data_IF_636655896156
#
_entry.id   IF_636655896156
#
_cell.length_a   1.000
_cell.length_b   1.000
_cell.length_c   1.000
_cell.angle_alpha   90.00
_cell.angle_beta   90.00
_cell.angle_gamma   90.00
#
_symmetry.space_group_name_H-M   'P 1'
#
loop_
_entity.id
_entity.type
_entity.pdbx_description
1 polymer ?
#
# COMPACT_ATOMS: atom_id res chain seq x y z
N UNK A 1 -118.27 -26.86 9.41
CA UNK A 1 -117.31 -25.73 9.96
C UNK A 1 -115.66 -26.34 10.93
N UNK A 2 -115.86 -27.90 11.21
CA UNK A 2 -114.93 -28.70 12.39
C UNK A 2 -113.41 -28.42 10.98
N UNK A 3 -113.14 -29.16 10.07
CA UNK A 3 -112.27 -29.47 8.97
C UNK A 3 -111.59 -27.69 8.74
N UNK A 4 -112.30 -27.24 8.22
CA UNK A 4 -111.66 -25.89 7.95
C UNK A 4 -111.19 -25.01 8.99
N UNK A 5 -111.54 -25.86 10.59
CA UNK A 5 -110.81 -25.23 11.79
C UNK A 5 -109.45 -25.67 11.67
N UNK A 6 -109.70 -26.81 11.80
CA UNK A 6 -108.50 -27.59 11.82
C UNK A 6 -107.16 -27.07 11.23
N UNK A 7 -107.27 -27.55 9.87
CA UNK A 7 -106.61 -27.03 8.82
C UNK A 7 -105.64 -25.42 9.30
N UNK A 8 -106.91 -24.45 9.61
CA UNK A 8 -106.33 -23.17 10.32
C UNK A 8 -105.50 -23.08 11.26
N UNK A 9 -105.58 -24.09 12.22
CA UNK A 9 -104.51 -24.40 13.31
C UNK A 9 -103.42 -25.09 12.84
N UNK A 10 -103.29 -25.88 12.29
CA UNK A 10 -101.94 -26.57 11.39
C UNK A 10 -101.39 -25.93 10.78
N UNK A 11 -102.07 -24.56 10.00
CA UNK A 11 -101.39 -23.57 9.25
C UNK A 11 -100.73 -22.64 10.63
N UNK A 12 -101.38 -22.46 11.36
CA UNK A 12 -100.31 -21.62 12.25
C UNK A 12 -99.55 -22.47 12.84
N UNK A 13 -99.29 -23.91 13.26
CA UNK A 13 -98.20 -24.72 14.19
C UNK A 13 -96.87 -24.08 12.85
N UNK A 14 -97.61 -24.82 11.75
CA UNK A 14 -96.53 -24.79 10.96
C UNK A 14 -95.50 -23.28 10.71
N UNK A 15 -96.90 -22.05 10.50
CA UNK A 15 -96.19 -20.88 10.54
C UNK A 15 -95.63 -20.66 11.72
N UNK A 16 -95.85 -20.95 12.92
CA UNK A 16 -94.64 -20.69 13.72
C UNK A 16 -93.41 -21.44 14.24
N UNK A 17 -93.18 -22.78 13.62
CA UNK A 17 -92.44 -23.57 13.57
C UNK A 17 -91.46 -22.95 12.34
N UNK A 18 -91.88 -22.04 11.30
CA UNK A 18 -90.49 -21.32 10.32
C UNK A 18 -90.41 -20.25 10.64
N UNK A 19 -91.34 -19.24 11.48
CA UNK A 19 -90.63 -18.49 11.90
C UNK A 19 -89.71 -18.50 13.06
N UNK A 20 -89.72 -19.64 13.69
CA UNK A 20 -88.39 -20.07 15.01
C UNK A 20 -87.20 -20.67 13.82
N UNK A 21 -87.98 -21.53 12.82
CA UNK A 21 -86.41 -21.57 11.88
C UNK A 21 -86.14 -20.09 11.57
N UNK A 22 -86.88 -19.39 10.85
CA UNK A 22 -86.10 -17.82 9.92
C UNK A 22 -85.51 -17.02 11.21
N UNK A 23 -85.78 -17.10 12.34
CA UNK A 23 -85.11 -16.57 13.88
C UNK A 23 -83.90 -17.08 14.04
N UNK A 24 -83.62 -18.57 13.99
CA UNK A 24 -82.68 -19.08 14.16
C UNK A 24 -81.67 -18.86 13.20
N UNK A 25 -81.90 -19.30 11.97
CA UNK A 25 -80.92 -18.65 10.49
C UNK A 25 -81.00 -17.44 10.55
N UNK A 26 -81.30 -16.32 11.07
CA UNK A 26 -80.55 -14.87 11.45
C UNK A 26 -79.94 -14.73 12.10
N UNK A 27 -80.14 -15.49 13.32
CA UNK A 27 -78.95 -15.49 14.27
C UNK A 27 -77.26 -16.10 14.18
N UNK A 28 -77.60 -17.27 13.26
CA UNK A 28 -76.36 -17.84 12.73
C UNK A 28 -76.09 -17.09 11.31
N UNK A 29 -76.72 -16.44 10.63
CA UNK A 29 -76.60 -15.27 9.43
C UNK A 29 -75.55 -14.24 10.09
N UNK A 30 -75.81 -13.45 11.41
CA UNK A 30 -75.13 -12.36 12.08
C UNK A 30 -73.59 -12.98 12.92
N UNK A 31 -73.74 -14.26 13.49
CA UNK A 31 -72.31 -14.71 13.25
C UNK A 31 -71.50 -14.87 12.34
N UNK A 32 -71.91 -15.86 11.70
CA UNK A 32 -71.60 -16.39 10.02
C UNK A 32 -70.58 -14.99 9.34
N UNK A 33 -71.42 -13.38 9.89
CA UNK A 33 -71.07 -12.34 8.98
C UNK A 33 -70.01 -11.69 10.19
N UNK A 34 -69.96 -11.98 11.26
CA UNK A 34 -69.27 -11.29 13.04
C UNK A 34 -67.80 -12.29 11.91
N UNK A 35 -67.74 -13.26 12.06
CA UNK A 35 -67.10 -14.46 11.86
C UNK A 35 -66.00 -13.65 10.52
N UNK A 36 -67.06 -13.66 9.38
CA UNK A 36 -66.22 -13.26 8.70
C UNK A 36 -65.34 -11.91 8.28
N UNK A 37 -65.81 -10.70 8.96
CA UNK A 37 -65.10 -9.96 9.26
C UNK A 37 -64.14 -9.82 10.23
N UNK A 38 -64.52 -10.77 11.06
CA UNK A 38 -62.67 -10.94 11.82
C UNK A 38 -62.23 -11.78 11.00
N UNK A 39 -62.66 -12.79 10.22
CA UNK A 39 -61.66 -13.19 9.44
C UNK A 39 -60.82 -12.34 8.27
N UNK A 40 -61.43 -11.45 8.09
CA UNK A 40 -61.33 -10.40 7.00
C UNK A 40 -60.24 -9.74 7.55
N UNK A 41 -60.92 -8.95 8.77
CA UNK A 41 -59.47 -8.21 9.46
C UNK A 41 -58.35 -8.63 10.01
N UNK A 42 -58.07 -9.70 10.17
CA UNK A 42 -56.99 -10.66 10.48
C UNK A 42 -56.17 -10.74 9.13
N UNK A 43 -56.74 -11.25 7.63
CA UNK A 43 -56.02 -11.40 6.80
C UNK A 43 -55.51 -9.89 6.54
N UNK A 44 -56.15 -8.33 6.45
CA UNK A 44 -56.01 -7.34 6.13
C UNK A 44 -54.07 -7.11 7.10
N UNK A 45 -54.66 -6.96 8.41
CA UNK A 45 -53.36 -6.96 8.85
C UNK A 45 -52.33 -7.93 8.65
N UNK A 46 -52.39 -9.21 8.49
CA UNK A 46 -51.38 -10.05 7.85
C UNK A 46 -50.83 -9.44 6.57
N UNK A 47 -51.52 -8.67 5.54
CA UNK A 47 -51.14 -8.40 4.39
C UNK A 47 -50.12 -6.89 4.62
N UNK A 48 -50.97 -6.18 5.55
CA UNK A 48 -50.08 -4.79 5.94
C UNK A 48 -48.30 -5.04 6.75
N UNK A 49 -48.87 -6.48 7.44
CA UNK A 49 -47.25 -6.51 8.35
C UNK A 49 -46.20 -6.95 7.40
N UNK A 50 -47.01 -8.05 6.35
CA UNK A 50 -45.98 -8.63 5.35
C UNK A 50 -45.34 -7.72 4.31
N UNK A 51 -45.98 -6.21 3.93
CA UNK A 51 -45.53 -5.55 3.20
C UNK A 51 -44.58 -4.76 3.69
N UNK A 52 -44.99 -4.63 5.25
CA UNK A 52 -43.85 -3.21 5.76
C UNK A 52 -42.83 -4.19 5.98
N UNK A 53 -42.81 -5.51 6.76
CA UNK A 53 -41.58 -6.44 6.71
C UNK A 53 -40.83 -6.22 4.99
N UNK A 54 -41.57 -6.69 4.08
CA UNK A 54 -40.53 -6.85 2.54
C UNK A 54 -40.11 -5.60 2.65
N UNK A 55 -41.07 -4.22 2.83
CA UNK A 55 -40.48 -3.05 2.48
C UNK A 55 -38.95 -2.87 3.50
N UNK A 56 -39.10 -3.40 4.27
CA UNK A 56 -37.87 -3.26 5.57
C UNK A 56 -36.40 -4.05 5.08
N UNK A 57 -36.79 -5.05 4.54
CA UNK A 57 -35.71 -5.78 4.28
C UNK A 57 -35.43 -5.23 3.23
N UNK A 58 -36.23 -5.35 1.91
CA UNK A 58 -35.79 -4.80 0.97
C UNK A 58 -34.67 -3.66 0.86
N UNK A 59 -34.99 -2.58 2.07
CA UNK A 59 -34.26 -1.23 2.26
C UNK A 59 -32.89 -1.62 2.97
N UNK A 60 -33.01 -2.45 3.63
CA UNK A 60 -31.41 -3.03 4.30
C UNK A 60 -30.72 -4.18 3.19
N UNK A 61 -31.74 -4.57 2.34
CA UNK A 61 -30.91 -5.01 1.31
C UNK A 61 -30.12 -3.64 0.52
N UNK A 62 -30.66 -3.46 -0.13
CA UNK A 62 -30.01 -2.08 -1.09
C UNK A 62 -28.95 -1.44 -0.11
N UNK A 63 -29.34 -0.98 1.48
CA UNK A 63 -28.45 -0.51 2.17
C UNK A 63 -27.04 -1.17 2.00
N UNK A 64 -27.07 -2.93 2.01
CA UNK A 64 -25.80 -3.65 2.32
C UNK A 64 -25.21 -3.24 0.61
N UNK A 65 -26.18 -3.35 -0.25
CA UNK A 65 -25.59 -3.54 -1.55
C UNK A 65 -24.45 -2.22 -1.89
N UNK A 66 -25.29 -1.21 -1.11
CA UNK A 66 -24.69 0.19 -1.58
C UNK A 66 -22.97 0.19 -0.65
N UNK A 67 -22.87 -0.32 0.43
CA UNK A 67 -21.92 -0.82 1.33
C UNK A 67 -21.12 -1.66 0.82
N UNK A 68 -21.48 -2.61 0.26
CA UNK A 68 -20.42 -3.75 -0.59
C UNK A 68 -19.90 -3.09 -1.89
N UNK A 69 -20.81 -2.34 -2.86
CA UNK A 69 -19.90 -1.60 -3.57
C UNK A 69 -19.05 -0.17 -3.66
N UNK A 70 -19.10 0.28 -2.15
CA UNK A 70 -18.33 1.41 -1.59
C UNK A 70 -16.70 0.69 -1.15
N UNK A 71 -17.01 -0.66 -0.63
CA UNK A 71 -15.77 -1.18 -0.09
C UNK A 71 -15.56 -2.22 -0.98
N UNK A 72 -16.08 -2.58 -2.30
CA UNK A 72 -14.71 -2.84 -3.32
C UNK A 72 -14.56 -1.82 -3.89
N UNK A 73 -14.74 -0.88 -4.43
CA UNK A 73 -14.09 0.41 -4.49
C UNK A 73 -13.06 0.85 -3.83
N UNK A 74 -13.27 0.98 -2.91
CA UNK A 74 -11.89 0.93 -1.79
C UNK A 74 -11.18 0.14 -1.56
N UNK A 75 -10.99 -1.18 -1.99
CA UNK A 75 -9.77 -2.54 -2.22
C UNK A 75 -9.53 -2.08 -3.48
N UNK A 76 -10.38 -1.95 -4.90
CA UNK A 76 -9.36 -1.72 -5.68
C UNK A 76 -8.45 -0.87 -5.83
N UNK A 77 -8.92 0.28 -5.04
CA UNK A 77 -8.11 1.50 -4.73
C UNK A 77 -6.79 1.47 -4.12
N UNK A 78 -6.91 0.86 -2.83
CA UNK A 78 -5.95 -0.05 -1.80
C UNK A 78 -5.33 -0.56 -2.46
N UNK A 79 -5.30 -1.58 -3.49
CA UNK A 79 -4.78 -2.81 -4.24
C UNK A 79 -4.03 -1.48 -5.04
N UNK A 80 -4.63 -0.29 -6.17
CA UNK A 80 -3.86 0.10 -7.07
C UNK A 80 -2.68 0.78 -6.19
N UNK A 81 -3.01 1.84 -5.32
CA UNK A 81 -2.00 2.48 -4.28
C UNK A 81 -0.74 1.25 -3.67
N UNK A 82 -0.78 0.14 -3.36
CA UNK A 82 -0.26 -0.58 -2.94
C UNK A 82 0.89 -0.81 -4.21
N UNK A 83 0.02 -1.36 -5.33
CA UNK A 83 1.12 -1.50 -6.67
C UNK A 83 2.29 -0.39 -7.32
N UNK A 84 1.34 1.07 -7.13
CA UNK A 84 2.07 2.36 -7.33
C UNK A 84 3.40 2.46 -6.30
N UNK A 85 3.06 1.72 -4.89
CA UNK A 85 4.31 1.94 -4.04
C UNK A 85 4.90 1.08 -3.70
N UNK A 86 4.58 -0.09 -4.23
CA UNK A 86 5.91 -1.38 -4.66
C UNK A 86 6.64 -1.04 -5.98
N UNK A 87 6.33 -0.21 -7.25
CA UNK A 87 6.78 0.37 -8.21
C UNK A 87 7.55 1.52 -8.06
N UNK A 88 7.41 2.29 -6.88
CA UNK A 88 8.11 3.51 -6.46
C UNK A 88 9.44 3.06 -5.55
N UNK A 89 8.77 1.85 -5.00
CA UNK A 89 10.15 1.49 -4.02
C UNK A 89 10.89 0.50 -5.05
N UNK A 90 10.83 -0.02 -6.15
CA UNK A 90 11.28 -0.70 -6.64
C UNK A 90 12.18 0.36 -7.21
N UNK A 91 11.68 1.37 -8.10
CA UNK A 91 12.58 2.20 -9.02
C UNK A 91 13.61 3.27 -7.75
N UNK A 92 13.02 3.41 -6.84
CA UNK A 92 14.02 4.33 -5.74
C UNK A 92 15.22 3.27 -5.34
N UNK A 93 14.77 1.62 -5.44
CA UNK A 93 16.10 0.94 -4.80
C UNK A 93 16.91 1.21 -6.38
N UNK A 94 16.17 1.28 -7.63
CA UNK A 94 17.06 0.86 -8.80
C UNK A 94 18.44 2.27 -8.83
N UNK A 95 17.39 3.77 -8.78
CA UNK A 95 17.66 4.94 -8.08
C UNK A 95 19.49 5.03 -7.40
N UNK A 96 19.09 4.23 -6.55
CA UNK A 96 20.41 3.60 -5.43
C UNK A 96 21.38 3.31 -5.56
N UNK A 97 20.95 2.18 -6.27
CA UNK A 97 21.86 1.19 -6.83
C UNK A 97 22.94 1.69 -7.72
N UNK A 98 22.22 2.97 -8.67
CA UNK A 98 22.69 3.45 -9.50
C UNK A 98 23.71 4.08 -9.05
N UNK A 99 23.53 5.26 -7.69
CA UNK A 99 24.48 5.94 -7.55
C UNK A 99 25.28 5.30 -6.71
N UNK A 100 25.17 4.20 -5.68
CA UNK A 100 26.13 3.71 -5.58
C UNK A 100 27.07 2.89 -6.42
N UNK A 101 26.89 2.66 -7.10
CA UNK A 101 27.38 2.17 -8.29
C UNK A 101 28.80 3.30 -8.77
N UNK A 102 28.16 4.70 -8.61
CA UNK A 102 28.90 5.34 -9.35
C UNK A 102 29.75 6.55 -8.11
N UNK A 103 29.82 5.74 -7.01
CA UNK A 103 30.34 6.59 -5.67
C UNK A 103 30.92 5.70 -4.89
N UNK A 104 31.21 4.02 -5.36
CA UNK A 104 31.72 3.48 -4.81
C UNK A 104 33.63 3.45 -5.65
N UNK A 105 33.89 3.10 -4.25
CA UNK A 105 35.51 2.72 -5.14
C UNK A 105 36.29 1.34 -5.40
N UNK A 106 36.41 1.67 -7.04
CA UNK A 106 37.00 0.66 -7.93
C UNK A 106 37.64 -0.57 -7.51
N UNK A 107 38.17 -0.19 -6.32
CA UNK A 107 39.66 -1.01 -5.68
C UNK A 107 38.81 -2.18 -4.48
N UNK A 108 37.95 -1.56 -3.74
CA UNK A 108 37.35 -2.55 -2.49
C UNK A 108 35.74 -2.64 -2.97
N UNK A 109 34.99 -1.76 -3.50
CA UNK A 109 33.68 -1.83 -3.89
C UNK A 109 32.58 -1.11 -2.89
N UNK A 110 33.26 -0.43 -2.35
CA UNK A 110 32.80 -0.12 -0.94
C UNK A 110 32.62 1.61 -1.26
N UNK A 111 31.46 2.06 -0.42
CA UNK A 111 31.15 3.98 -0.45
C UNK A 111 32.46 4.52 -0.46
N UNK A 112 33.30 5.42 -1.00
CA UNK A 112 34.12 6.35 -1.38
C UNK A 112 33.74 7.25 0.19
N UNK A 113 33.90 7.09 1.11
CA UNK A 113 33.57 7.98 2.55
C UNK A 113 35.07 8.68 2.80
N UNK A 114 36.10 8.26 2.21
CA UNK A 114 37.31 8.86 2.01
C UNK A 114 38.00 9.74 0.91
N UNK A 115 37.52 9.33 -0.27
CA UNK A 115 37.72 9.59 -1.69
C UNK A 115 39.12 10.77 -2.14
N UNK A 116 39.55 10.05 -3.25
CA UNK A 116 40.66 11.17 -3.78
C UNK A 116 40.29 10.87 -5.33
N UNK A 117 40.45 11.96 -5.85
CA UNK A 117 39.80 11.92 -7.14
C UNK A 117 41.75 12.46 -8.49
N UNK A 118 42.14 10.95 -8.85
CA UNK A 118 42.82 11.55 -9.84
C UNK A 118 42.57 12.74 -11.31
N UNK A 119 43.36 13.35 -11.95
CA UNK A 119 43.81 14.34 -12.88
C UNK A 119 42.66 13.53 -14.07
N UNK A 120 42.73 11.93 -14.34
CA UNK A 120 42.03 11.28 -15.69
C UNK A 120 40.46 11.37 -14.89
N UNK A 121 40.26 12.06 -13.67
CA UNK A 121 38.56 12.00 -12.86
C UNK A 121 38.21 10.61 -12.28
N UNK A 122 38.81 9.49 -11.98
CA UNK A 122 38.65 8.32 -11.85
C UNK A 122 38.72 8.45 -10.09
N UNK A 123 38.08 7.68 -9.35
CA UNK A 123 37.90 8.26 -7.68
C UNK A 123 37.95 7.34 -6.82
N UNK A 124 38.79 7.34 -5.88
CA UNK A 124 39.21 5.96 -5.06
C UNK A 124 39.24 6.12 -3.67
N UNK A 125 39.24 5.03 -2.91
CA UNK A 125 39.60 5.75 -1.39
C UNK A 125 41.07 5.57 -1.22
N UNK A 126 41.35 6.95 -0.71
CA UNK A 126 42.83 7.56 -0.44
C UNK A 126 44.00 6.37 0.09
N UNK A 127 43.09 5.89 0.96
CA UNK A 127 43.76 4.40 1.40
C UNK A 127 44.60 3.09 -0.02
N UNK A 128 43.26 2.71 -0.60
CA UNK A 128 43.29 1.58 -1.53
C UNK A 128 44.55 2.05 -2.23
N UNK A 129 44.46 3.49 -3.03
CA UNK A 129 44.40 3.91 -3.87
C UNK A 129 46.54 4.28 -3.39
N UNK A 130 46.85 4.36 -2.08
CA UNK A 130 48.22 4.51 -1.43
C UNK A 130 48.86 2.73 -1.51
N UNK A 131 48.37 1.86 -1.06
CA UNK A 131 48.53 0.58 -1.30
C UNK A 131 48.52 0.30 -2.64
N UNK A 132 47.86 0.35 -3.28
CA UNK A 132 48.38 -0.12 -5.16
C UNK A 132 49.40 0.58 -5.72
N UNK A 133 49.56 2.38 -5.07
CA UNK A 133 51.31 2.81 -5.62
C UNK A 133 52.06 2.11 -4.92
N UNK A 134 51.98 1.99 -3.45
CA UNK A 134 52.87 1.23 -2.55
C UNK A 134 53.63 -0.01 -3.49
N UNK A 135 53.19 -0.53 -4.02
CA UNK A 135 53.14 -2.00 -4.45
C UNK A 135 54.22 -1.61 -5.89
N UNK A 136 53.68 -0.93 -6.87
CA UNK A 136 53.90 -0.61 -7.98
C UNK A 136 55.47 0.09 -7.81
N UNK A 137 55.32 1.23 -6.86
CA UNK A 137 56.73 1.79 -6.75
C UNK A 137 57.75 0.94 -5.97
N UNK A 138 57.51 -0.61 -5.76
CA UNK A 138 58.60 -1.81 -5.66
C UNK A 138 59.24 -2.05 -6.42
N UNK A 139 58.25 -2.12 -7.88
CA UNK A 139 59.14 -3.03 -9.02
C UNK A 139 59.74 -2.27 -10.26
N UNK A 140 59.26 -0.51 -10.66
CA UNK A 140 60.03 -0.58 -11.32
C UNK A 140 59.80 1.29 -11.51
N UNK A 141 60.94 1.93 -12.15
CA UNK A 141 61.27 3.47 -12.34
C UNK A 141 59.70 4.37 -13.21
N UNK A 142 58.74 3.40 -13.18
CA UNK A 142 57.79 4.15 -14.03
C UNK A 142 56.50 4.86 -12.63
N UNK A 143 56.37 6.04 -13.36
CA UNK A 143 55.19 6.62 -12.68
C UNK A 143 54.10 5.64 -12.30
N UNK A 144 53.15 5.96 -11.20
CA UNK A 144 52.21 4.93 -10.56
C UNK A 144 50.94 5.26 -11.64
N UNK A 145 50.37 4.24 -11.87
CA UNK A 145 49.22 4.51 -12.78
C UNK A 145 47.89 4.92 -12.70
N UNK A 146 46.65 4.74 -13.33
CA UNK A 146 45.35 5.07 -12.80
C UNK A 146 45.00 3.46 -12.64
N UNK A 147 44.19 2.38 -11.92
CA UNK A 147 44.09 1.69 -11.77
C UNK A 147 42.77 1.32 -12.64
N UNK A 148 41.65 2.23 -13.42
CA UNK A 148 41.01 2.01 -14.23
C UNK A 148 41.17 2.36 -15.60
N UNK A 149 41.74 3.71 -16.09
CA UNK A 149 42.14 3.88 -17.64
C UNK A 149 43.26 3.61 -17.96
N UNK A 150 44.35 3.33 -16.76
CA UNK A 150 46.17 3.34 -16.86
C UNK A 150 46.71 4.49 -16.78
N UNK A 151 46.12 5.78 -17.01
CA UNK A 151 46.38 6.91 -17.57
C UNK A 151 47.64 7.23 -16.68
N UNK A 152 49.48 7.51 -16.52
CA UNK A 152 50.10 8.47 -15.39
C UNK A 152 49.51 9.03 -14.73
N UNK A 153 49.96 8.47 -13.02
CA UNK A 153 49.46 9.85 -12.30
C UNK A 153 50.54 10.31 -11.87
N UNK A 154 50.61 12.09 -12.42
CA UNK A 154 51.83 12.77 -12.48
C UNK A 154 51.92 13.63 -11.08
N UNK A 155 50.46 13.29 -10.38
CA UNK A 155 50.20 14.95 -9.44
C UNK A 155 49.69 13.79 -8.18
N UNK A 156 50.12 14.50 -6.83
CA UNK A 156 49.26 14.23 -6.04
C UNK A 156 47.48 14.20 -6.14
N UNK A 157 47.15 13.02 -5.65
CA UNK A 157 45.57 12.87 -5.67
C UNK A 157 44.79 14.05 -5.00
N UNK A 158 43.64 14.35 -5.56
CA UNK A 158 42.79 15.83 -4.40
C UNK A 158 41.85 14.87 -3.95
N UNK A 159 41.64 15.38 -2.44
CA UNK A 159 40.68 14.68 -1.83
C UNK A 159 39.09 15.41 -2.68
N UNK A 160 38.21 13.77 -2.49
CA UNK A 160 37.30 14.39 -3.32
C UNK A 160 35.83 14.83 -1.96
N UNK A 161 35.70 15.74 -1.65
CA UNK A 161 34.52 15.74 -0.30
C UNK A 161 33.67 16.18 -0.92
N UNK A 162 32.65 16.70 -1.91
CA UNK A 162 31.64 15.78 -2.64
C UNK A 162 31.25 14.89 -2.73
N UNK A 163 32.60 13.46 -3.51
CA UNK A 163 32.20 12.48 -3.28
C UNK A 163 32.03 11.53 -1.87
N UNK A 164 32.74 12.77 -0.81
CA UNK A 164 32.85 12.20 0.84
C UNK A 164 31.40 12.30 1.44
N UNK A 165 30.65 13.43 0.95
CA UNK A 165 29.50 13.80 1.48
C UNK A 165 28.50 12.70 0.96
N UNK A 166 28.35 12.67 -0.08
CA UNK A 166 27.61 11.91 -1.06
C UNK A 166 27.62 10.73 -0.18
N UNK A 167 29.00 9.45 -0.15
CA UNK A 167 29.01 8.34 0.57
C UNK A 167 28.41 8.51 1.84
N UNK A 168 28.75 9.59 2.37
CA UNK A 168 28.13 9.37 4.23
C UNK A 168 27.17 8.79 4.45
N UNK A 169 26.02 8.97 3.11
CA UNK A 169 24.50 9.12 3.34
C UNK A 169 24.29 7.73 2.60
N UNK A 170 25.32 6.29 2.81
CA UNK A 170 25.02 5.24 2.49
C UNK A 170 24.93 4.51 3.16
N UNK A 171 24.41 3.57 3.22
CA UNK A 171 24.32 2.26 4.25
C UNK A 171 25.23 1.68 5.65
N UNK A 172 26.69 1.32 4.05
CA UNK A 172 27.86 0.58 4.84
C UNK A 172 29.06 1.75 5.36
N UNK A 173 28.60 2.90 4.74
CA UNK A 173 29.35 4.07 5.11
C UNK A 173 30.55 3.98 6.65
N UNK A 174 31.31 2.52 6.82
CA UNK A 174 32.02 2.66 7.81
C UNK A 174 33.44 3.94 7.35
N UNK A 175 33.40 5.13 8.15
CA UNK A 175 34.63 5.53 7.99
C UNK A 175 35.31 5.39 9.46
N UNK A 176 36.87 5.11 8.80
CA UNK A 176 37.92 4.75 9.79
C UNK A 176 38.72 5.95 9.27
N UNK A 177 38.44 6.70 9.92
CA UNK A 177 39.70 8.30 9.82
C UNK A 177 41.18 7.77 10.00
N UNK A 178 41.60 7.47 9.17
CA UNK A 178 43.29 7.14 9.29
C UNK A 178 44.22 8.21 8.35
N UNK A 179 44.75 8.78 8.85
CA UNK A 179 45.54 9.96 8.93
C UNK A 179 46.60 9.94 7.55
N UNK A 180 45.98 9.72 6.22
CA UNK A 180 47.19 9.27 5.25
C UNK A 180 48.25 10.38 4.68
N UNK A 181 48.17 11.24 5.69
CA UNK A 181 48.86 12.55 5.35
C UNK A 181 49.99 12.57 4.42
N UNK A 182 51.43 11.52 5.84
CA UNK A 182 52.60 11.40 5.53
C UNK A 182 52.60 10.00 4.21
N UNK A 183 51.62 9.60 3.88
CA UNK A 183 51.59 8.79 3.12
C UNK A 183 51.78 9.34 1.72
N UNK A 184 51.24 10.06 1.74
CA UNK A 184 51.62 10.67 0.22
C UNK A 184 52.62 11.45 0.24
N UNK A 185 53.58 12.11 0.79
CA UNK A 185 54.58 13.13 0.88
C UNK A 185 55.86 12.19 0.65
N UNK A 186 55.59 10.84 0.66
CA UNK A 186 56.81 9.54 0.20
C UNK A 186 56.46 9.39 -1.04
N UNK A 187 55.71 8.85 -1.59
CA UNK A 187 55.12 8.99 -2.90
C UNK A 187 55.07 9.93 -4.17
N UNK A 188 54.58 11.68 -3.45
CA UNK A 188 54.75 12.33 -4.23
C UNK A 188 55.40 13.38 -3.20
N UNK A 189 57.19 13.49 -3.50
CA UNK A 189 57.94 14.25 -2.25
C UNK A 189 57.47 15.78 -3.51
N UNK A 190 57.87 16.93 -2.52
CA UNK A 190 58.04 18.19 -3.25
C UNK A 190 59.17 18.57 -4.08
N UNK A 191 59.10 19.07 -5.24
CA UNK A 191 60.31 19.57 -5.83
C UNK A 191 61.15 20.20 -4.71
N UNK A 192 62.70 19.23 -4.43
CA UNK A 192 63.26 20.08 -3.55
C UNK A 192 63.78 21.55 -4.01
N UNK A 193 63.66 22.38 -3.43
CA UNK A 193 63.59 24.07 -3.72
C UNK A 193 65.51 23.94 -3.41
N UNK A 194 65.95 23.87 -4.79
CA UNK A 194 67.50 23.86 -5.14
C UNK A 194 67.91 24.90 -4.43
N UNK A 195 68.38 25.12 -3.13
CA UNK A 195 69.46 26.49 -2.68
C UNK A 195 70.31 26.11 -3.88
N UNK A 196 70.27 27.54 -5.05
CA UNK A 196 71.36 27.45 -5.42
C UNK A 196 72.06 28.12 -4.95
N UNK A 197 73.47 27.37 -5.59
CA UNK A 197 75.14 27.86 -4.90
C UNK A 197 75.17 29.13 -4.43
N UNK A 198 75.63 29.62 -4.05
CA UNK A 198 76.18 31.47 -3.74
C UNK A 198 77.95 30.83 -4.91
N UNK A 199 78.27 31.13 -5.76
CA UNK A 199 79.68 31.41 -6.29
C UNK A 199 79.93 32.62 -6.72
N UNK A 200 80.38 33.32 -5.19
CA UNK A 200 81.37 34.67 -5.57
C UNK A 200 82.74 35.02 -4.87
#
# INVERSE_FOLDING_TARGET
>A
MSAAKSELELLRLTAGELLEEVDDLKEELKEAKAKAEACQTEADWWRVTHYQYQHRMGQQVRDLEDEIMALQEENTQAGRRSREAAAECQQNRLRQDTVFDLVRCFMCFSPATEACILRCGHSFHVECLIRRFRVASQSAAMPPTCPECRDPVLDRPIRNRVLKEISSHMPDAEADPVRHEALWGMLFPAPESGTEGDAS
#
